data_IF_422402852652
#
_entry.id   IF_422402852652
#
_cell.length_a   1.000
_cell.length_b   1.000
_cell.length_c   1.000
_cell.angle_alpha   90.00
_cell.angle_beta   90.00
_cell.angle_gamma   90.00
#
_symmetry.space_group_name_H-M   'P 1'
#
loop_
_entity.id
_entity.type
_entity.pdbx_description
1 polymer ?
#
# COMPACT_ATOMS: atom_id res chain seq x y z
N UNK A 1 -53.29 7.33 -25.04
CA UNK A 1 -51.98 7.72 -24.77
C UNK A 1 -50.88 6.59 -24.95
N UNK A 2 -50.63 6.83 -25.87
CA UNK A 2 -49.54 5.84 -26.26
C UNK A 2 -48.09 5.91 -24.89
N UNK A 3 -47.54 4.95 -24.63
CA UNK A 3 -46.62 5.30 -23.21
C UNK A 3 -45.17 5.85 -24.49
N UNK A 4 -44.83 6.94 -23.89
CA UNK A 4 -43.32 7.83 -24.44
C UNK A 4 -41.76 6.12 -24.10
N UNK A 5 -41.96 6.00 -25.44
CA UNK A 5 -40.24 5.06 -25.27
C UNK A 5 -39.47 6.17 -25.03
N UNK A 6 -38.82 5.54 -23.85
CA UNK A 6 -37.77 6.25 -22.82
C UNK A 6 -36.10 5.57 -24.35
N UNK A 7 -36.14 6.48 -25.12
CA UNK A 7 -34.99 6.07 -25.94
C UNK A 7 -33.82 6.58 -24.47
N UNK A 8 -33.54 4.98 -24.87
CA UNK A 8 -32.12 4.51 -23.91
C UNK A 8 -31.10 5.43 -24.85
N UNK A 9 -30.87 6.43 -23.92
CA UNK A 9 -29.65 7.30 -24.58
C UNK A 9 -28.49 6.31 -24.60
N UNK A 10 -27.74 6.46 -26.05
CA UNK A 10 -26.97 5.41 -26.29
C UNK A 10 -25.44 5.71 -25.48
N UNK A 11 -24.56 4.30 -25.27
CA UNK A 11 -23.65 4.64 -24.30
C UNK A 11 -22.31 5.22 -25.29
N UNK A 12 -22.00 6.63 -24.95
CA UNK A 12 -21.18 6.62 -25.84
C UNK A 12 -19.38 6.32 -25.20
N UNK A 13 -18.89 5.43 -26.21
CA UNK A 13 -17.87 5.23 -25.87
C UNK A 13 -16.54 6.16 -26.10
N UNK A 14 -15.08 5.47 -25.08
CA UNK A 14 -14.31 6.28 -24.70
C UNK A 14 -13.12 6.33 -26.51
N UNK A 15 -12.73 7.37 -26.64
CA UNK A 15 -11.92 7.29 -27.96
C UNK A 15 -10.72 6.96 -27.78
N UNK A 16 -10.08 6.66 -26.98
CA UNK A 16 -9.19 5.63 -26.57
C UNK A 16 -9.48 5.25 -25.08
N UNK A 17 -8.37 4.39 -24.88
CA UNK A 17 -9.13 3.43 -23.80
C UNK A 17 -7.34 2.58 -23.07
N UNK A 18 -6.75 2.83 -21.75
CA UNK A 18 -5.88 1.91 -21.59
C UNK A 18 -6.42 1.12 -20.25
N UNK A 19 -6.30 -0.18 -20.39
CA UNK A 19 -6.67 -1.51 -19.52
C UNK A 19 -5.52 -1.85 -18.71
N UNK A 20 -5.70 -2.22 -17.63
CA UNK A 20 -4.83 -2.43 -16.91
C UNK A 20 -5.30 -3.86 -15.96
N UNK A 21 -4.36 -4.50 -15.78
CA UNK A 21 -4.30 -5.68 -15.04
C UNK A 21 -3.35 -5.57 -13.27
N UNK A 22 -3.96 -6.10 -12.51
CA UNK A 22 -2.55 -5.98 -11.18
C UNK A 22 -1.68 -6.59 -11.70
N UNK A 23 -0.86 -6.19 -11.15
CA UNK A 23 0.51 -6.61 -11.25
C UNK A 23 1.19 -8.01 -10.08
N UNK A 24 1.21 -9.22 -10.55
CA UNK A 24 1.78 -10.14 -9.96
C UNK A 24 3.50 -9.63 -9.23
N UNK A 25 3.90 -10.03 -7.89
CA UNK A 25 4.87 -9.83 -7.71
C UNK A 25 6.09 -11.01 -8.26
N UNK A 26 7.08 -10.60 -8.64
CA UNK A 26 8.31 -11.57 -9.06
C UNK A 26 8.97 -12.11 -8.40
N UNK A 27 8.26 -13.34 -7.34
CA UNK A 27 8.94 -13.74 -6.41
C UNK A 27 8.49 -15.29 -6.63
N UNK A 28 7.17 -15.97 -8.21
CA UNK A 28 6.33 -17.12 -8.31
C UNK A 28 5.53 -17.14 -9.38
N UNK A 29 5.23 -18.34 -9.46
CA UNK A 29 4.53 -18.57 -11.22
C UNK A 29 3.23 -17.89 -10.64
N UNK A 30 1.94 -17.30 -11.42
CA UNK A 30 1.08 -17.66 -11.77
C UNK A 30 0.01 -18.58 -10.89
N UNK A 31 -0.95 -17.99 -10.17
CA UNK A 31 -1.93 -19.11 -9.66
C UNK A 31 -3.04 -18.49 -10.43
N UNK A 32 -3.84 -19.45 -10.29
CA UNK A 32 -5.23 -19.45 -10.84
C UNK A 32 -6.03 -18.58 -10.14
N UNK A 33 -5.87 -17.63 -9.07
CA UNK A 33 -6.21 -16.37 -8.58
C UNK A 33 -6.02 -15.36 -9.53
N UNK A 34 -4.53 -15.08 -9.92
CA UNK A 34 -4.10 -13.85 -10.77
C UNK A 34 -4.64 -14.70 -12.42
N UNK A 35 -4.69 -15.39 -12.94
CA UNK A 35 -5.08 -15.73 -14.06
C UNK A 35 -6.49 -15.43 -14.10
N UNK A 36 -7.60 -16.30 -13.60
CA UNK A 36 -9.46 -16.24 -13.48
C UNK A 36 -9.92 -15.05 -12.72
N UNK A 37 -8.92 -14.37 -11.83
CA UNK A 37 -9.35 -13.71 -11.15
C UNK A 37 -9.03 -11.91 -11.57
N UNK A 38 -8.03 -11.84 -12.32
CA UNK A 38 -7.26 -10.86 -12.61
C UNK A 38 -7.65 -10.73 -14.10
N UNK A 39 -6.01 -11.45 -14.97
CA UNK A 39 -6.21 -11.12 -15.96
C UNK A 39 -6.97 -11.73 -17.17
N UNK A 40 -7.76 -12.45 -17.03
CA UNK A 40 -8.85 -13.22 -17.90
C UNK A 40 -9.95 -12.23 -17.64
N UNK A 41 -10.52 -11.89 -16.60
CA UNK A 41 -11.45 -10.30 -16.89
C UNK A 41 -10.80 -9.36 -17.76
N UNK A 42 -9.99 -8.99 -17.25
CA UNK A 42 -9.20 -7.51 -18.21
C UNK A 42 -8.66 -7.83 -19.53
N UNK A 43 -8.58 -8.92 -19.88
CA UNK A 43 -8.50 -9.49 -21.26
C UNK A 43 -9.89 -9.42 -21.92
N UNK A 44 -10.93 -9.90 -21.26
CA UNK A 44 -12.22 -10.11 -21.79
C UNK A 44 -12.38 -8.33 -21.86
N UNK A 45 -12.48 -7.72 -21.26
CA UNK A 45 -12.37 -6.20 -21.38
C UNK A 45 -12.03 -5.82 -22.23
N UNK A 46 -10.91 -5.55 -22.59
CA UNK A 46 -9.27 -5.40 -23.32
C UNK A 46 -10.36 -5.55 -24.65
N UNK A 47 -10.38 -7.13 -25.17
CA UNK A 47 -11.08 -7.59 -26.02
C UNK A 47 -12.30 -6.74 -26.53
N UNK A 48 -13.51 -6.85 -25.33
CA UNK A 48 -14.39 -5.88 -26.04
C UNK A 48 -14.41 -4.83 -26.42
N UNK A 49 -13.91 -4.01 -25.76
CA UNK A 49 -13.44 -1.95 -26.22
C UNK A 49 -12.23 -2.10 -27.08
N UNK A 50 -11.39 -3.05 -27.78
CA UNK A 50 -10.98 -3.35 -29.21
C UNK A 50 -12.34 -3.45 -30.67
N UNK A 51 -13.22 -4.49 -30.20
CA UNK A 51 -14.34 -4.27 -30.90
C UNK A 51 -15.21 -2.96 -31.04
N UNK A 52 -15.25 -2.14 -29.94
CA UNK A 52 -16.47 -0.83 -29.89
C UNK A 52 -15.58 -0.38 -30.52
N UNK A 53 -14.10 0.05 -30.57
CA UNK A 53 -13.60 1.75 -30.71
C UNK A 53 -12.17 1.36 -31.67
N UNK A 54 -11.90 0.45 -31.71
CA UNK A 54 -10.44 -0.17 -32.72
C UNK A 54 -9.56 -0.47 -32.03
N UNK A 55 -8.77 -1.89 -32.19
CA UNK A 55 -8.28 -2.06 -31.36
C UNK A 55 -6.61 -1.40 -31.04
N UNK A 56 -6.74 -0.44 -32.39
CA UNK A 56 -5.11 0.67 -32.26
C UNK A 56 -5.72 2.09 -31.42
N UNK A 57 -6.82 2.15 -30.51
CA UNK A 57 -7.27 2.72 -29.55
C UNK A 57 -7.44 2.06 -28.49
N UNK A 58 -6.94 0.78 -28.12
CA UNK A 58 -6.99 0.20 -26.61
C UNK A 58 -5.28 -0.25 -26.42
N UNK A 59 -4.80 0.14 -25.55
CA UNK A 59 -3.81 -1.01 -24.92
C UNK A 59 -3.87 -1.33 -23.41
N UNK A 60 -3.81 -2.77 -23.50
CA UNK A 60 -3.72 -3.43 -22.65
C UNK A 60 -2.54 -3.75 -22.02
N UNK A 61 -2.06 -3.10 -20.67
CA UNK A 61 -0.91 -2.81 -20.16
C UNK A 61 -0.94 -3.76 -18.93
N UNK A 62 0.06 -4.72 -18.33
CA UNK A 62 0.54 -5.04 -16.72
C UNK A 62 1.65 -5.60 -16.94
N UNK A 63 2.21 -6.30 -16.02
CA UNK A 63 3.46 -6.30 -15.60
C UNK A 63 4.31 -7.44 -14.26
N UNK A 64 5.37 -7.24 -14.29
CA UNK A 64 6.01 -8.11 -13.06
C UNK A 64 6.39 -6.69 -11.96
N UNK A 65 5.68 -6.91 -11.06
CA UNK A 65 6.32 -6.28 -9.37
C UNK A 65 7.24 -6.66 -9.08
N UNK A 66 8.76 -5.86 -9.45
CA UNK A 66 10.02 -6.62 -9.21
C UNK A 66 10.42 -6.21 -8.03
N UNK A 67 9.32 -5.65 -7.24
CA UNK A 67 10.20 -4.99 -5.86
C UNK A 67 9.39 -5.50 -4.47
N UNK A 68 9.98 -5.25 -3.28
CA UNK A 68 9.20 -5.37 -1.73
C UNK A 68 9.58 -6.83 -1.45
N UNK A 69 9.49 -6.64 0.02
CA UNK A 69 10.15 -7.72 0.50
C UNK A 69 9.97 -8.94 0.49
N UNK A 70 8.60 -9.18 -0.05
CA UNK A 70 8.15 -10.83 -0.59
C UNK A 70 9.29 -11.84 -1.63
N UNK A 71 9.69 -10.63 -2.40
CA UNK A 71 10.79 -11.16 -3.33
C UNK A 71 12.09 -11.38 -2.68
N UNK A 72 12.61 -10.18 -2.29
CA UNK A 72 13.99 -10.26 -0.96
C UNK A 72 13.90 -12.09 -0.58
N UNK A 73 12.52 -12.47 0.16
CA UNK A 73 12.87 -13.40 0.72
C UNK A 73 12.54 -14.86 0.46
N UNK A 74 12.00 -15.10 -1.07
CA UNK A 74 11.54 -15.74 -2.20
C UNK A 74 12.79 -16.22 -2.49
N UNK A 75 13.47 -14.90 -3.06
CA UNK A 75 15.48 -15.38 -3.52
C UNK A 75 15.82 -15.95 -2.40
N UNK A 76 16.04 -15.43 -1.27
CA UNK A 76 16.35 -16.26 -0.04
C UNK A 76 16.39 -17.14 0.15
N UNK A 77 15.06 -17.81 0.40
CA UNK A 77 14.85 -19.46 0.77
C UNK A 77 15.02 -20.11 -0.52
N UNK A 78 14.90 -19.74 -2.00
CA UNK A 78 15.55 -20.58 -2.83
C UNK A 78 16.62 -20.66 -2.96
N UNK A 79 18.05 -19.58 -2.85
CA UNK A 79 19.31 -19.57 -2.84
C UNK A 79 19.93 -20.42 -1.38
N UNK A 80 19.34 -20.61 -0.48
CA UNK A 80 19.71 -21.54 0.69
C UNK A 80 18.79 -22.60 0.94
N UNK A 81 18.11 -23.15 0.36
CA UNK A 81 17.96 -24.44 -0.43
C UNK A 81 18.60 -24.89 -1.53
N UNK A 82 19.09 -24.14 -2.60
CA UNK A 82 20.24 -24.24 -3.38
C UNK A 82 19.32 -24.90 -4.62
N UNK A 83 18.11 -24.77 -4.86
CA UNK A 83 16.99 -24.21 -5.91
C UNK A 83 17.60 -22.88 -6.81
N UNK A 84 18.18 -22.62 -6.92
CA UNK A 84 18.47 -21.09 -7.30
C UNK A 84 19.59 -20.66 -6.95
N UNK A 85 20.87 -20.56 -8.60
CA UNK A 85 22.05 -19.72 -8.21
C UNK A 85 22.12 -18.83 -9.26
N UNK A 86 22.28 -17.47 -9.15
CA UNK A 86 22.19 -16.18 -9.70
C UNK A 86 21.95 -15.32 -8.46
N UNK A 87 21.41 -13.77 -9.20
CA UNK A 87 21.42 -12.30 -8.50
C UNK A 87 19.83 -13.07 -8.30
N UNK A 88 19.60 -11.55 -7.05
CA UNK A 88 18.08 -11.05 -7.54
C UNK A 88 17.54 -11.05 -8.54
N UNK A 89 17.77 -9.72 -9.34
CA UNK A 89 17.64 -9.79 -10.73
C UNK A 89 17.47 -10.74 -11.66
N UNK A 90 18.31 -11.84 -11.59
CA UNK A 90 18.28 -13.08 -12.12
C UNK A 90 16.76 -14.17 -11.89
N UNK A 91 16.81 -13.97 -10.68
CA UNK A 91 15.63 -14.37 -10.28
C UNK A 91 14.20 -13.69 -10.45
N UNK A 92 14.36 -12.38 -10.41
CA UNK A 92 13.08 -11.63 -10.89
C UNK A 92 12.67 -12.10 -12.12
N UNK A 93 13.62 -12.00 -13.83
CA UNK A 93 13.64 -12.25 -14.37
C UNK A 93 12.97 -13.22 -14.67
N UNK A 94 13.72 -14.67 -14.23
CA UNK A 94 12.92 -16.08 -14.21
C UNK A 94 11.27 -15.94 -13.84
N UNK A 95 11.09 -15.46 -12.74
CA UNK A 95 10.05 -15.66 -12.78
C UNK A 95 8.63 -14.63 -13.49
N UNK A 96 9.68 -13.58 -13.83
CA UNK A 96 8.52 -12.73 -15.21
C UNK A 96 8.39 -13.49 -16.27
N UNK A 97 9.76 -14.40 -16.61
CA UNK A 97 9.41 -14.86 -17.65
C UNK A 97 8.64 -16.45 -17.67
N UNK A 98 8.44 -16.69 -16.81
CA UNK A 98 7.28 -18.00 -16.36
C UNK A 98 5.65 -16.92 -16.73
N UNK A 99 5.91 -16.02 -15.66
CA UNK A 99 4.45 -15.35 -15.88
C UNK A 99 4.14 -15.16 -17.00
N UNK A 100 4.77 -14.29 -17.61
CA UNK A 100 4.45 -14.35 -19.22
C UNK A 100 4.17 -15.17 -20.44
N UNK A 101 5.25 -16.49 -20.09
CA UNK A 101 4.94 -17.83 -20.64
C UNK A 101 2.95 -18.41 -20.42
N UNK A 102 2.99 -18.14 -18.85
CA UNK A 102 1.38 -18.62 -18.21
C UNK A 102 0.08 -17.82 -19.15
N UNK A 103 0.99 -15.97 -19.36
CA UNK A 103 -0.50 -15.34 -19.75
C UNK A 103 -0.47 -15.75 -21.18
N UNK A 104 0.83 -16.06 -21.71
CA UNK A 104 0.58 -16.30 -23.35
C UNK A 104 -0.45 -17.72 -23.78
N UNK A 105 -0.03 -18.77 -22.86
CA UNK A 105 -0.71 -19.78 -22.61
C UNK A 105 -1.98 -20.14 -22.44
N UNK A 106 -2.18 -19.08 -22.16
CA UNK A 106 -4.08 -18.74 -21.65
C UNK A 106 -4.35 -17.23 -22.70
N UNK A 107 -3.52 -17.24 -23.82
CA UNK A 107 -4.19 -16.41 -25.23
C UNK A 107 -4.50 -15.31 -24.43
N UNK A 108 -4.28 -14.62 -23.35
CA UNK A 108 -4.27 -12.80 -22.72
C UNK A 108 -3.28 -11.81 -24.00
N UNK A 109 -4.61 -11.51 -24.09
CA UNK A 109 -4.04 -10.40 -25.63
C UNK A 109 -3.08 -8.61 -24.89
N UNK A 110 -2.57 -8.80 -24.21
CA UNK A 110 -1.86 -7.66 -23.38
C UNK A 110 -0.65 -7.75 -24.44
N UNK A 111 -0.99 -5.87 -24.57
CA UNK A 111 -0.12 -5.10 -25.72
C UNK A 111 1.30 -4.76 -24.86
N UNK A 112 1.68 -4.90 -23.46
CA UNK A 112 2.30 -4.55 -22.88
C UNK A 112 2.50 -5.79 -21.49
N UNK A 113 3.92 -6.13 -21.59
CA UNK A 113 4.04 -7.11 -20.54
C UNK A 113 5.04 -7.06 -20.08
N UNK A 114 6.17 -6.34 -18.91
CA UNK A 114 7.26 -5.85 -18.65
C UNK A 114 7.74 -5.97 -17.42
N UNK A 115 8.76 -5.77 -17.00
CA UNK A 115 9.19 -6.03 -15.33
C UNK A 115 9.70 -4.61 -14.73
N UNK A 116 9.01 -4.01 -13.43
CA UNK A 116 9.41 -2.51 -12.94
C UNK A 116 10.90 -2.50 -12.89
N UNK A 117 11.41 -3.50 -12.17
CA UNK A 117 12.95 -3.89 -12.32
C UNK A 117 13.60 -3.97 -13.35
N UNK A 118 13.44 -4.36 -14.80
CA UNK A 118 13.89 -4.97 -15.58
C UNK A 118 14.50 -4.51 -16.90
N UNK A 119 15.38 -4.77 -17.72
CA UNK A 119 15.73 -3.99 -18.77
C UNK A 119 15.25 -2.49 -18.85
N UNK A 120 15.09 -2.22 -20.10
CA UNK A 120 14.77 -0.74 -20.42
C UNK A 120 13.56 0.03 -19.50
N UNK A 121 12.79 -0.90 -19.55
CA UNK A 121 11.11 -0.34 -18.89
C UNK A 121 11.93 -0.14 -17.47
N UNK A 122 12.07 -0.87 -16.58
CA UNK A 122 12.97 -1.00 -15.42
C UNK A 122 13.93 0.99 -15.54
N UNK A 123 14.27 1.01 -16.01
CA UNK A 123 15.43 2.29 -16.68
C UNK A 123 14.37 3.76 -16.54
N UNK A 124 13.12 3.48 -17.33
CA UNK A 124 12.08 4.35 -17.99
C UNK A 124 11.71 4.22 -16.22
N UNK A 125 11.09 3.48 -15.57
CA UNK A 125 10.50 3.08 -14.63
C UNK A 125 11.13 4.09 -13.68
N UNK A 126 12.41 4.07 -13.33
CA UNK A 126 12.86 4.38 -12.40
C UNK A 126 13.31 5.87 -12.28
N UNK A 127 13.03 6.36 -13.95
CA UNK A 127 13.43 8.05 -14.41
C UNK A 127 11.82 8.47 -14.17
N UNK A 128 10.62 7.73 -14.21
CA UNK A 128 9.44 8.55 -13.96
C UNK A 128 9.21 8.41 -12.69
N UNK A 129 9.51 7.34 -12.11
CA UNK A 129 9.49 7.53 -9.84
C UNK A 129 10.31 8.26 -9.48
N UNK A 130 11.55 8.82 -9.75
CA UNK A 130 12.42 9.90 -9.58
C UNK A 130 11.75 11.00 -9.75
N UNK A 131 10.86 11.30 -11.41
CA UNK A 131 10.03 12.35 -11.49
C UNK A 131 8.84 12.94 -10.32
N UNK A 132 8.12 11.52 -10.50
CA UNK A 132 7.33 12.04 -9.13
C UNK A 132 7.25 12.06 -8.19
N UNK A 133 8.54 11.79 -7.40
CA UNK A 133 8.71 11.44 -6.30
C UNK A 133 9.57 13.59 -5.99
N UNK A 134 10.41 13.82 -6.83
CA UNK A 134 10.73 15.00 -6.95
C UNK A 134 9.49 16.31 -6.70
N UNK A 135 8.68 15.87 -7.87
CA UNK A 135 7.36 16.89 -8.25
C UNK A 135 6.01 16.98 -6.88
N UNK A 136 6.13 15.33 -6.16
CA UNK A 136 5.38 15.48 -4.64
C UNK A 136 6.35 16.50 -3.87
N UNK A 137 7.62 16.35 -3.98
CA UNK A 137 8.47 17.21 -2.75
C UNK A 137 8.23 18.48 -3.50
N UNK A 138 8.40 19.18 -4.51
CA UNK A 138 7.86 20.54 -5.37
C UNK A 138 6.81 21.07 -4.75
N UNK A 139 5.82 20.16 -4.82
CA UNK A 139 4.31 20.28 -4.69
C UNK A 139 4.39 20.98 -2.83
N UNK A 140 5.15 20.61 -1.92
CA UNK A 140 4.54 20.54 -0.69
C UNK A 140 4.00 19.45 0.16
N UNK A 141 3.84 18.19 -1.40
CA UNK A 141 2.96 17.47 -0.54
C UNK A 141 3.83 15.95 0.23
N UNK A 142 5.49 15.99 0.54
CA UNK A 142 6.25 15.31 1.18
C UNK A 142 6.63 16.25 2.23
N UNK A 143 6.62 15.30 3.30
CA UNK A 143 7.44 15.76 4.42
C UNK A 143 8.26 14.25 5.07
N UNK A 144 9.05 15.30 5.66
CA UNK A 144 9.94 13.65 6.53
C UNK A 144 9.63 13.47 7.98
N UNK A 145 9.43 12.46 8.16
CA UNK A 145 9.45 11.95 9.62
C UNK A 145 10.41 10.66 9.97
N UNK A 146 10.55 11.20 11.22
CA UNK A 146 11.71 10.17 11.81
C UNK A 146 10.26 9.35 12.58
N UNK A 147 10.71 7.31 12.01
CA UNK A 147 10.18 6.40 13.28
C UNK A 147 11.60 5.45 13.58
N UNK A 148 10.96 4.74 14.12
CA UNK A 148 11.56 3.57 14.57
C UNK A 148 11.15 2.44 13.67
N UNK A 149 12.47 1.57 13.43
CA UNK A 149 12.41 0.68 12.54
C UNK A 149 13.46 -0.51 13.05
N UNK A 150 13.62 -1.92 13.00
CA UNK A 150 13.62 -2.83 13.73
C UNK A 150 15.23 -2.82 11.95
N UNK A 151 16.31 -3.04 13.20
CA UNK A 151 17.42 -2.62 12.62
C UNK A 151 18.44 -4.40 13.55
N UNK A 152 18.90 -5.13 12.09
CA UNK A 152 19.58 -6.52 12.51
C UNK A 152 21.23 -5.89 12.59
N UNK A 153 21.60 -6.04 13.78
CA UNK A 153 23.33 -5.59 14.08
C UNK A 153 24.34 -6.59 13.64
N UNK A 154 23.74 -8.13 13.94
CA UNK A 154 24.89 -9.17 13.14
C UNK A 154 24.67 -8.68 11.34
N UNK A 155 23.16 -8.52 10.77
CA UNK A 155 23.77 -8.59 9.42
C UNK A 155 23.85 -7.13 9.01
N UNK A 156 24.16 -6.07 9.68
CA UNK A 156 23.95 -4.49 9.72
C UNK A 156 22.97 -4.12 8.26
N UNK A 157 21.59 -3.82 9.14
CA UNK A 157 20.99 -3.68 7.62
C UNK A 157 19.41 -3.23 8.55
N UNK A 158 18.55 -2.94 8.05
CA UNK A 158 17.41 -2.39 8.46
C UNK A 158 16.28 -3.63 8.19
N UNK A 159 15.51 -3.94 8.98
CA UNK A 159 14.82 -5.45 8.42
C UNK A 159 13.06 -4.89 8.17
N UNK A 160 13.03 -5.36 7.18
CA UNK A 160 11.19 -4.81 6.83
C UNK A 160 10.40 -5.92 7.12
N UNK A 161 8.63 -5.36 7.37
CA UNK A 161 8.16 -6.61 7.30
C UNK A 161 8.09 -7.66 7.40
N UNK A 162 8.39 -8.76 6.89
CA UNK A 162 8.43 -10.39 6.80
C UNK A 162 9.58 -10.75 7.48
N UNK A 163 10.94 -10.10 7.35
CA UNK A 163 12.29 -10.31 8.27
C UNK A 163 12.46 -9.77 9.67
N UNK A 164 10.66 -9.61 10.21
CA UNK A 164 11.33 -9.67 12.10
C UNK A 164 9.31 -11.02 11.79
N UNK A 165 9.81 -11.16 12.69
CA UNK A 165 8.88 -12.26 13.35
C UNK A 165 9.03 -12.45 14.99
N UNK A 166 7.53 -12.57 15.35
CA UNK A 166 7.19 -11.93 17.10
C UNK A 166 6.18 -12.75 17.34
N UNK A 167 5.29 -12.62 18.27
CA UNK A 167 3.89 -12.64 18.87
C UNK A 167 2.83 -11.20 18.49
N UNK A 168 2.07 -11.90 18.08
CA UNK A 168 0.84 -10.49 17.78
C UNK A 168 0.37 -9.66 19.52
N UNK A 169 0.23 -8.63 19.65
CA UNK A 169 -0.03 -7.85 20.43
C UNK A 169 -1.24 -7.55 21.15
N UNK A 170 -1.89 -8.43 20.06
CA UNK A 170 -3.53 -7.95 20.28
C UNK A 170 -4.23 -8.99 20.99
N UNK A 171 -4.81 -8.62 22.32
CA UNK A 171 -4.97 -9.58 23.77
C UNK A 171 -5.96 -11.02 23.23
N UNK A 172 -5.60 -11.96 23.46
CA UNK A 172 -6.93 -13.21 22.26
C UNK A 172 -6.34 -13.53 21.06
N UNK A 173 -5.63 -12.74 20.28
CA UNK A 173 -4.94 -13.46 19.27
C UNK A 173 -4.53 -14.74 19.16
N UNK A 174 -4.82 -15.74 18.12
CA UNK A 174 -4.35 -16.71 17.82
C UNK A 174 -3.64 -17.03 16.60
N UNK A 175 -2.85 -16.10 16.57
CA UNK A 175 -1.96 -15.91 15.62
C UNK A 175 -0.64 -16.98 15.84
N UNK A 176 -0.03 -17.27 14.83
CA UNK A 176 0.91 -18.17 15.03
C UNK A 176 2.54 -17.38 14.84
N UNK A 177 1.71 -16.94 13.61
CA UNK A 177 3.41 -15.83 13.48
C UNK A 177 2.39 -14.23 12.98
N UNK A 178 3.54 -13.28 13.95
CA UNK A 178 3.40 -11.87 14.11
C UNK A 178 4.40 -11.20 13.28
N UNK A 179 4.52 -10.73 12.23
CA UNK A 179 5.18 -10.21 11.84
C UNK A 179 5.62 -8.52 12.08
N UNK A 180 5.92 -7.70 11.66
CA UNK A 180 6.89 -6.34 11.83
C UNK A 180 5.39 -5.34 12.29
N UNK A 181 4.64 -5.68 11.15
CA UNK A 181 3.10 -4.58 11.14
C UNK A 181 1.77 -5.09 11.50
N UNK A 182 1.87 -6.59 11.30
CA UNK A 182 0.58 -7.25 11.10
C UNK A 182 1.02 -8.80 11.73
N UNK A 183 -0.03 -9.41 11.69
CA UNK A 183 -0.25 -10.73 12.15
C UNK A 183 -0.88 -11.53 10.81
N UNK A 184 -0.53 -12.57 10.90
CA UNK A 184 -1.31 -13.62 9.97
C UNK A 184 -2.89 -13.87 9.72
N UNK A 185 -3.27 -13.42 11.22
CA UNK A 185 -4.85 -12.90 11.11
C UNK A 185 -5.23 -11.74 10.92
N UNK A 186 -4.54 -10.52 10.39
CA UNK A 186 -4.51 -9.39 9.77
C UNK A 186 -4.55 -8.21 10.66
N UNK A 187 -4.38 -8.50 11.81
CA UNK A 187 -4.31 -7.81 12.79
C UNK A 187 -2.84 -6.82 12.75
N UNK A 188 -3.49 -5.40 13.00
CA UNK A 188 -2.40 -4.31 12.39
C UNK A 188 -2.05 -3.60 13.47
N UNK A 189 -0.69 -3.37 13.91
CA UNK A 189 -0.08 -2.75 15.29
C UNK A 189 1.03 -1.25 15.05
N UNK A 190 1.72 -1.09 15.43
CA UNK A 190 2.85 -0.45 15.63
C UNK A 190 4.23 -1.27 15.68
N UNK A 191 5.38 -1.05 14.83
CA UNK A 191 6.49 -2.03 14.76
C UNK A 191 7.13 -2.21 16.64
N UNK A 192 6.74 -1.16 17.56
CA UNK A 192 7.72 -1.55 18.51
C UNK A 192 6.18 -2.18 19.68
N UNK A 193 5.00 -2.32 19.38
CA UNK A 193 4.30 -3.55 20.30
C UNK A 193 4.07 -4.86 19.94
N UNK A 194 5.09 -5.29 18.43
CA UNK A 194 5.46 -6.60 18.43
C UNK A 194 6.46 -7.71 19.53
N UNK A 195 5.49 -8.26 20.09
CA UNK A 195 6.15 -9.46 21.42
C UNK A 195 6.99 -10.35 20.76
N UNK A 196 8.33 -10.19 21.42
CA UNK A 196 9.01 -11.13 21.34
C UNK A 196 9.94 -11.27 19.50
N UNK A 197 10.16 -9.78 19.05
CA UNK A 197 10.59 -9.60 18.00
C UNK A 197 11.78 -10.47 18.00
N UNK A 198 12.20 -11.42 16.67
CA UNK A 198 13.40 -12.27 15.98
C UNK A 198 13.57 -11.72 14.99
N UNK A 199 14.79 -11.53 14.43
CA UNK A 199 15.23 -11.36 12.60
C UNK A 199 14.96 -12.81 12.49
N UNK A 200 14.64 -12.83 11.43
CA UNK A 200 14.36 -14.17 10.45
C UNK A 200 15.10 -14.05 9.43
N UNK A 201 16.29 -13.14 9.28
CA UNK A 201 17.80 -13.39 8.77
C UNK A 201 18.64 -13.58 9.37
N UNK A 202 18.60 -13.66 10.55
CA UNK A 202 19.85 -13.45 11.59
C UNK A 202 19.98 -14.69 12.47
N UNK A 203 18.11 -14.70 12.92
CA UNK A 203 17.72 -15.18 14.43
C UNK A 203 18.44 -14.95 15.61
N UNK A 204 18.74 -13.55 15.45
CA UNK A 204 18.99 -12.54 16.59
C UNK A 204 17.88 -11.61 17.26
N UNK A 205 17.56 -10.51 18.45
CA UNK A 205 16.74 -10.15 18.61
C UNK A 205 16.82 -9.04 18.07
N UNK A 206 16.23 -7.97 17.07
CA UNK A 206 16.56 -6.77 16.51
C UNK A 206 16.45 -5.85 17.21
N UNK A 207 17.46 -4.68 17.15
CA UNK A 207 17.70 -3.51 18.01
C UNK A 207 16.59 -2.48 17.34
N UNK A 208 16.00 -1.19 17.55
CA UNK A 208 14.83 -0.21 17.17
C UNK A 208 15.99 1.06 17.11
N UNK A 209 15.73 1.17 15.99
CA UNK A 209 16.58 2.64 15.71
C UNK A 209 15.82 3.20 14.85
N UNK A 210 17.00 4.46 14.89
CA UNK A 210 15.68 6.12 14.20
C UNK A 210 15.95 5.59 13.03
N UNK A 211 14.83 5.52 11.56
CA UNK A 211 14.99 5.98 10.17
C UNK A 211 14.35 7.37 9.90
N UNK A 212 14.72 7.95 9.18
CA UNK A 212 14.11 8.71 8.55
C UNK A 212 13.82 8.54 7.17
N UNK A 213 12.17 9.36 6.59
CA UNK A 213 11.49 8.53 5.70
C UNK A 213 10.50 9.79 4.79
N UNK A 214 10.18 9.67 3.66
CA UNK A 214 9.57 10.98 3.05
C UNK A 214 8.06 10.15 3.21
N UNK A 215 6.89 10.83 3.64
CA UNK A 215 5.62 10.56 3.94
C UNK A 215 4.88 11.91 2.94
N UNK A 216 3.74 11.10 2.31
CA UNK A 216 2.99 11.92 1.80
C UNK A 216 1.65 12.08 2.67
N UNK A 217 1.52 13.17 2.52
CA UNK A 217 0.33 14.03 3.43
C UNK A 217 -1.24 13.99 3.08
N UNK A 218 -2.01 12.76 3.21
CA UNK A 218 -3.25 12.30 2.75
C UNK A 218 -3.85 12.49 3.62
N UNK A 219 -3.49 12.95 4.94
CA UNK A 219 -4.82 13.39 5.70
C UNK A 219 -5.08 15.63 5.33
N UNK A 220 -3.71 15.99 4.98
CA UNK A 220 -3.62 17.23 4.22
C UNK A 220 -4.93 17.70 3.14
N UNK A 221 -5.20 16.55 2.28
CA UNK A 221 -5.58 16.20 1.08
C UNK A 221 -7.03 15.46 0.77
N UNK A 222 -7.75 15.72 2.60
CA UNK A 222 -8.76 14.74 3.03
C UNK A 222 -10.11 15.19 2.21
N UNK A 223 -10.05 16.98 1.99
CA UNK A 223 -11.07 17.34 1.12
C UNK A 223 -11.23 17.12 -0.33
N UNK A 224 -9.75 17.08 -0.80
CA UNK A 224 -9.93 16.36 -2.30
C UNK A 224 -10.27 15.21 -2.65
N UNK A 225 -10.07 14.08 -1.43
CA UNK A 225 -10.56 13.19 -1.66
C UNK A 225 -11.89 12.99 -1.20
N UNK A 226 -12.56 13.83 -0.62
CA UNK A 226 -13.46 13.92 -0.14
C UNK A 226 -15.03 14.26 -1.79
N UNK A 227 -14.62 15.50 -2.04
CA UNK A 227 -15.08 15.36 -3.49
C UNK A 227 -15.24 15.17 -4.81
N UNK A 228 -14.07 14.21 -4.57
CA UNK A 228 -13.76 12.49 -5.63
C UNK A 228 -14.57 11.80 -5.35
N UNK A 229 -14.88 11.47 -3.89
CA UNK A 229 -16.02 10.57 -3.82
C UNK A 229 -17.07 10.86 -4.23
N UNK A 230 -17.38 12.46 -3.40
CA UNK A 230 -18.86 11.96 -3.76
C UNK A 230 -19.12 12.21 -5.20
N UNK A 231 -18.10 12.60 -5.76
CA UNK A 231 -18.46 12.67 -7.70
C UNK A 231 -18.41 11.04 -8.08
N UNK A 232 -17.84 10.22 -7.32
CA UNK A 232 -17.88 8.78 -8.02
C UNK A 232 -19.51 8.03 -7.41
N UNK A 233 -19.73 8.84 -6.00
CA UNK A 233 -21.26 8.38 -5.63
C UNK A 233 -22.31 8.60 -6.80
N UNK A 234 -22.15 9.16 -7.82
CA UNK A 234 -23.38 9.61 -8.72
C UNK A 234 -22.96 8.64 -10.20
N UNK A 235 -21.74 8.01 -10.25
CA UNK A 235 -21.75 7.27 -11.33
C UNK A 235 -22.52 5.77 -10.81
N UNK A 236 -23.33 5.50 -11.78
CA UNK A 236 -23.83 4.01 -11.50
C UNK A 236 -22.93 2.97 -12.00
N UNK A 237 -21.59 3.08 -12.20
CA UNK A 237 -20.99 2.01 -12.53
C UNK A 237 -19.85 2.02 -11.60
N UNK A 238 -20.20 2.67 -10.41
CA UNK A 238 -19.27 2.30 -9.28
C UNK A 238 -20.23 1.93 -8.18
N UNK A 239 -19.52 0.90 -7.81
CA UNK A 239 -20.22 0.17 -6.56
C UNK A 239 -20.45 0.42 -5.16
N UNK A 240 -21.16 1.07 -4.42
CA UNK A 240 -21.43 1.78 -3.40
C UNK A 240 -20.63 1.26 -2.20
N UNK A 241 -20.27 0.06 -2.48
CA UNK A 241 -19.32 -0.52 -1.19
C UNK A 241 -18.28 0.33 -1.20
N UNK A 242 -17.50 0.86 -2.58
CA UNK A 242 -16.21 1.36 -3.03
C UNK A 242 -16.20 2.66 -2.05
N UNK A 243 -17.13 3.60 -2.80
CA UNK A 243 -17.38 5.08 -2.08
C UNK A 243 -17.69 4.78 -0.34
N UNK A 244 -18.52 4.11 0.71
CA UNK A 244 -18.92 4.03 1.33
C UNK A 244 -17.41 3.25 2.09
N UNK A 245 -16.83 2.31 1.63
CA UNK A 245 -15.10 2.56 2.77
C UNK A 245 -14.73 3.31 2.81
N UNK A 246 -14.47 3.90 1.17
CA UNK A 246 -13.50 5.18 1.64
C UNK A 246 -14.07 6.05 2.65
N UNK A 247 -15.19 6.56 2.94
CA UNK A 247 -16.02 7.43 3.64
C UNK A 247 -16.03 7.22 4.84
N UNK A 248 -15.64 5.49 5.58
CA UNK A 248 -15.24 5.14 6.61
C UNK A 248 -14.12 5.98 7.59
N UNK A 249 -13.03 6.00 6.40
CA UNK A 249 -12.13 7.14 6.39
C UNK A 249 -11.73 8.70 6.66
N UNK A 250 -12.80 8.84 6.32
CA UNK A 250 -12.62 10.49 5.56
C UNK A 250 -13.62 11.27 6.89
N UNK A 251 -13.48 10.57 8.39
CA UNK A 251 -14.15 11.18 9.54
C UNK A 251 -12.73 11.83 10.52
N UNK A 252 -13.23 12.54 11.25
CA UNK A 252 -11.90 12.81 12.45
C UNK A 252 -11.41 11.71 13.03
N UNK A 253 -10.26 11.75 13.20
CA UNK A 253 -9.37 10.72 14.22
C UNK A 253 -10.30 10.78 15.57
N UNK A 254 -10.10 9.25 16.04
CA UNK A 254 -11.00 9.13 17.23
C UNK A 254 -10.40 8.13 17.94
N UNK A 255 -10.18 8.36 19.38
CA UNK A 255 -10.15 7.38 19.81
C UNK A 255 -11.13 6.95 21.10
N UNK A 256 -11.29 5.68 20.79
CA UNK A 256 -12.30 4.97 22.19
C UNK A 256 -12.00 4.19 23.16
N UNK A 257 -12.68 4.80 24.83
CA UNK A 257 -11.46 4.19 25.74
C UNK A 257 -13.23 3.73 26.30
N UNK A 258 -13.19 2.57 27.12
CA UNK A 258 -13.98 1.96 28.02
C UNK A 258 -14.36 3.09 28.90
N UNK A 259 -15.75 2.83 28.84
CA UNK A 259 -16.55 3.76 30.36
C UNK A 259 -15.89 3.81 31.19
N UNK A 260 -15.59 2.38 32.33
CA UNK A 260 -15.00 2.25 32.60
C UNK A 260 -13.33 2.73 33.51
N UNK A 261 -13.04 3.46 32.05
CA UNK A 261 -12.16 3.61 32.53
C UNK A 261 -11.89 5.72 32.37
N UNK A 262 -13.23 5.95 32.65
CA UNK A 262 -13.47 7.43 32.53
C UNK A 262 -12.67 7.91 33.73
N UNK A 263 -12.83 7.59 34.83
CA UNK A 263 -12.13 8.49 36.16
C UNK A 263 -10.48 8.56 35.81
N UNK A 264 -10.11 7.80 35.34
CA UNK A 264 -8.64 7.25 35.09
C UNK A 264 -8.04 8.40 33.48
N UNK A 265 -8.93 8.74 32.46
CA UNK A 265 -9.13 9.62 31.80
C UNK A 265 -8.99 11.08 32.07
N UNK A 266 -9.78 11.51 32.99
CA UNK A 266 -9.68 12.72 33.92
C UNK A 266 -8.85 12.83 34.77
N UNK A 267 -7.88 12.33 35.06
CA UNK A 267 -6.84 12.40 35.58
C UNK A 267 -5.94 12.56 34.99
N UNK A 268 -5.51 12.95 33.54
CA UNK A 268 -4.46 13.11 33.03
C UNK A 268 -5.28 13.81 31.09
N UNK A 269 -6.97 14.35 31.58
CA UNK A 269 -7.25 14.96 30.19
C UNK A 269 -7.07 15.82 29.67
N UNK A 270 -6.23 17.00 30.45
CA UNK A 270 -5.55 18.26 30.61
C UNK A 270 -4.13 17.75 29.68
N UNK A 271 -3.63 16.82 29.98
CA UNK A 271 -2.23 16.58 29.28
C UNK A 271 -2.59 15.81 28.19
N UNK A 272 -3.53 15.92 27.25
CA UNK A 272 -3.83 15.39 26.65
C UNK A 272 -3.98 16.20 25.01
N UNK A 273 -3.77 16.04 23.80
CA UNK A 273 -3.82 17.41 22.50
C UNK A 273 -5.29 17.83 23.01
N UNK A 274 -5.32 19.42 22.28
CA UNK A 274 -6.78 19.72 22.29
C UNK A 274 -7.99 18.51 21.22
N UNK A 275 -8.94 18.08 22.18
CA UNK A 275 -9.65 17.13 21.56
C UNK A 275 -11.54 17.76 22.03
N UNK A 276 -12.18 17.22 21.21
CA UNK A 276 -13.80 17.25 21.36
C UNK A 276 -13.66 15.44 22.52
N UNK A 277 -14.94 15.94 23.87
CA UNK A 277 -15.20 13.94 24.38
C UNK A 277 -16.27 14.59 23.99
N UNK A 278 -16.93 12.90 23.90
CA UNK A 278 -18.37 12.56 23.59
C UNK A 278 -18.29 11.55 24.01
N UNK A 279 -19.63 11.84 24.91
CA UNK A 279 -20.24 10.28 25.74
C UNK A 279 -20.60 8.98 25.16
N UNK A 280 -20.72 8.39 25.59
CA UNK A 280 -20.48 6.85 25.13
C UNK A 280 -22.25 6.43 24.56
N UNK A 281 -22.42 6.42 23.30
CA UNK A 281 -23.69 6.13 23.03
C UNK A 281 -24.68 5.25 23.22
N UNK A 282 -25.93 5.10 23.29
CA UNK A 282 -26.57 4.58 23.98
C UNK A 282 -26.11 2.95 23.64
N UNK A 283 -26.42 2.07 24.39
CA UNK A 283 -25.23 0.71 24.29
C UNK A 283 -24.23 0.64 23.55
N UNK A 284 -23.63 1.30 23.96
CA UNK A 284 -22.23 1.40 23.78
C UNK A 284 -20.95 1.21 25.20
N UNK A 285 -20.48 0.61 25.07
CA UNK A 285 -19.08 0.30 26.27
C UNK A 285 -17.93 1.74 26.47
N UNK A 286 -18.19 2.53 25.08
CA UNK A 286 -16.83 3.06 24.93
C UNK A 286 -17.68 4.56 24.90
N UNK A 287 -16.77 5.90 25.45
CA UNK A 287 -16.84 6.87 25.19
C UNK A 287 -15.88 7.30 23.74
N UNK A 288 -15.39 8.61 23.41
CA UNK A 288 -14.90 9.19 22.47
C UNK A 288 -14.39 9.94 22.83
N UNK A 289 -13.11 10.38 22.09
CA UNK A 289 -12.41 11.61 22.04
C UNK A 289 -11.66 11.43 20.81
N UNK A 290 -12.55 12.85 20.29
CA UNK A 290 -12.26 13.19 18.83
C UNK A 290 -10.87 14.60 18.51
N UNK A 291 -10.05 14.17 17.55
CA UNK A 291 -8.82 14.58 17.39
C UNK A 291 -9.48 15.85 16.18
N UNK A 292 -8.58 16.87 16.30
CA UNK A 292 -9.09 17.53 14.46
C UNK A 292 -7.80 17.67 13.63
N UNK A 293 -6.75 16.14 13.83
CA UNK A 293 -5.66 15.83 12.94
C UNK A 293 -5.23 14.39 13.98
N UNK A 294 -4.74 13.90 12.98
CA UNK A 294 -3.83 12.29 13.27
C UNK A 294 -2.82 12.62 14.01
N UNK A 295 -1.41 13.77 13.97
CA UNK A 295 -0.82 13.88 14.85
C UNK A 295 -1.01 14.11 16.03
N UNK A 296 -2.43 14.82 16.80
CA UNK A 296 -2.47 15.12 18.07
C UNK A 296 -3.41 13.35 18.48
N UNK A 297 -3.85 13.18 17.48
CA UNK A 297 -4.51 11.73 18.25
C UNK A 297 -3.47 11.04 18.70
N UNK A 298 -2.24 10.55 17.70
CA UNK A 298 -1.18 10.06 18.02
C UNK A 298 -0.11 9.87 18.98
N UNK A 299 -0.40 11.50 19.33
CA UNK A 299 0.30 12.00 20.30
C UNK A 299 -0.61 11.97 22.19
N UNK A 300 -2.09 11.55 21.79
CA UNK A 300 -2.83 11.12 22.86
C UNK A 300 -2.55 9.30 23.22
N UNK A 301 -1.99 8.90 21.85
CA UNK A 301 -1.94 7.76 21.85
C UNK A 301 -0.86 7.37 23.38
N UNK A 302 0.16 7.77 22.78
CA UNK A 302 1.50 7.88 23.80
C UNK A 302 1.07 7.93 25.50
N UNK A 303 0.24 9.44 25.67
CA UNK A 303 -0.36 9.67 26.82
C UNK A 303 -0.57 8.73 27.62
N UNK A 304 -1.64 8.71 26.78
CA UNK A 304 -2.76 7.14 27.39
C UNK A 304 -2.62 5.61 27.55
N UNK A 305 -1.20 5.53 26.71
CA UNK A 305 -0.38 4.41 26.92
C UNK A 305 0.09 4.36 27.93
N UNK A 306 1.27 5.61 28.28
CA UNK A 306 1.19 5.64 29.75
C UNK A 306 1.19 5.71 31.12
N UNK A 307 -0.27 6.43 31.10
CA UNK A 307 -1.17 6.11 32.12
C UNK A 307 -1.93 4.92 32.22
N UNK A 308 -1.81 3.73 31.61
CA UNK A 308 -2.16 2.56 31.30
C UNK A 308 -3.49 2.64 31.49
N UNK A 309 -4.01 3.28 30.49
CA UNK A 309 -5.67 3.36 29.70
C UNK A 309 -5.75 3.02 28.53
N UNK A 310 -5.93 1.61 28.78
CA UNK A 310 -6.59 0.79 27.32
C UNK A 310 -7.80 1.71 26.35
N UNK A 311 -6.96 1.52 25.40
CA UNK A 311 -7.64 2.36 24.07
C UNK A 311 -7.87 1.71 22.78
N UNK A 312 -9.00 2.12 21.73
CA UNK A 312 -8.77 1.81 20.41
C UNK A 312 -9.04 2.88 19.62
N UNK A 313 -8.36 3.25 18.53
CA UNK A 313 -8.49 3.89 17.49
C UNK A 313 -9.23 3.52 16.75
N UNK A 314 -10.03 4.81 16.05
CA UNK A 314 -11.34 4.55 15.01
C UNK A 314 -10.48 5.14 13.20
N UNK A 315 -10.62 4.79 12.69
CA UNK A 315 -10.34 4.72 11.20
C UNK A 315 -10.09 6.53 11.04
N UNK A 316 -9.22 6.63 10.13
CA UNK A 316 -8.80 7.47 9.51
C UNK A 316 -8.26 8.01 8.26
N UNK A 317 -7.74 8.88 7.65
CA UNK A 317 -6.39 9.06 6.64
C UNK A 317 -5.12 9.62 7.49
N UNK A 318 -4.26 8.56 7.16
CA UNK A 318 -2.79 8.60 7.92
C UNK A 318 -1.79 9.09 6.27
N UNK A 319 -0.51 9.78 7.21
CA UNK A 319 0.17 9.64 5.73
C UNK A 319 0.66 8.93 5.28
N UNK A 320 1.07 8.46 4.25
CA UNK A 320 0.97 7.79 3.00
C UNK A 320 2.96 7.45 2.90
N UNK A 321 3.54 6.63 3.66
CA UNK A 321 5.27 6.43 3.28
C UNK A 321 5.67 6.41 1.86
N UNK A 322 6.45 6.98 1.39
CA UNK A 322 6.85 7.10 -0.19
C UNK A 322 8.06 6.40 -0.26
N UNK A 323 8.93 6.48 0.87
CA UNK A 323 9.97 5.92 1.09
C UNK A 323 10.74 5.05 1.85
N UNK A 324 11.82 4.04 1.87
CA UNK A 324 12.13 2.90 2.65
C UNK A 324 13.77 2.68 2.32
N UNK A 325 14.35 2.08 3.04
CA UNK A 325 15.26 1.90 3.04
C UNK A 325 16.12 0.02 2.76
N UNK A 326 15.76 0.32 1.46
CA UNK A 326 15.51 -1.11 0.76
C UNK A 326 16.55 -1.42 -0.07
N UNK A 327 17.62 -2.51 0.31
CA UNK A 327 18.66 -2.35 -1.09
C UNK A 327 17.65 -2.71 -2.61
N UNK A 328 17.32 -3.11 -2.51
CA UNK A 328 16.28 -3.71 -4.19
C UNK A 328 14.99 -2.96 -4.04
N UNK A 329 15.29 -1.30 -4.89
CA UNK A 329 14.01 -0.72 -4.76
C UNK A 329 14.21 0.06 -6.04
N UNK A 330 13.99 1.28 -6.29
CA UNK A 330 13.61 2.28 -7.15
C UNK A 330 14.47 3.44 -6.55
N UNK A 331 15.47 3.75 -6.25
CA UNK A 331 16.44 5.03 -5.81
C UNK A 331 15.51 6.38 -5.76
N UNK A 332 15.21 6.58 -4.44
CA UNK A 332 14.55 8.41 -4.09
C UNK A 332 15.90 8.90 -4.86
N UNK A 333 15.45 10.40 -5.47
CA UNK A 333 16.41 11.27 -5.51
C UNK A 333 16.98 11.82 -4.35
N UNK A 334 18.19 12.46 -4.24
CA UNK A 334 18.50 13.04 -3.32
C UNK A 334 17.80 14.70 -2.75
N UNK A 335 16.97 14.57 -2.17
CA UNK A 335 15.86 15.73 -1.36
C UNK A 335 16.78 16.47 -0.17
N UNK A 336 16.82 17.82 -0.02
CA UNK A 336 17.50 18.13 1.81
C UNK A 336 18.51 17.29 1.81
N UNK A 337 19.51 16.74 1.71
CA UNK A 337 20.58 15.74 1.78
C UNK A 337 20.20 14.73 2.54
N UNK A 338 18.92 14.51 2.23
CA UNK A 338 18.32 12.88 2.34
C UNK A 338 18.99 12.02 1.35
N UNK A 339 19.18 11.28 1.29
CA UNK A 339 19.88 10.33 -0.07
C UNK A 339 20.10 8.74 0.82
N UNK A 340 20.53 7.97 -0.23
CA UNK A 340 19.95 6.36 0.05
C UNK A 340 19.05 5.33 0.74
N UNK A 341 18.05 6.37 0.09
CA UNK A 341 16.15 5.40 0.54
C UNK A 341 15.98 5.39 -1.46
N UNK A 342 15.31 4.36 -0.88
CA UNK A 342 14.32 3.65 -2.27
C UNK A 342 13.08 4.26 -2.44
N UNK A 343 12.05 3.98 -3.28
CA UNK A 343 10.85 4.16 -3.15
C UNK A 343 10.28 3.04 -2.60
N UNK A 344 9.08 3.49 -1.92
CA UNK A 344 8.41 2.12 -1.58
C UNK A 344 7.78 1.68 -2.48
N UNK A 345 7.63 0.05 -2.19
CA UNK A 345 6.80 -0.96 -3.69
C UNK A 345 5.98 -0.19 -3.58
N UNK A 346 4.57 -0.36 -2.71
CA UNK A 346 3.26 0.18 -2.61
C UNK A 346 3.30 1.79 -3.68
N UNK A 347 4.04 2.70 -3.22
CA UNK A 347 3.67 3.83 -4.63
C UNK A 347 4.17 4.03 -6.02
N UNK A 348 5.36 2.67 -5.99
CA UNK A 348 5.75 3.01 -7.07
C UNK A 348 4.80 1.91 -8.20
N UNK A 349 4.48 0.51 -7.45
CA UNK A 349 3.19 0.58 -8.75
C UNK A 349 1.89 0.98 -8.67
N UNK A 350 1.62 2.22 -8.11
CA UNK A 350 1.00 3.04 -8.84
C UNK A 350 0.80 3.61 -10.29
N UNK A 351 2.05 3.84 -10.68
CA UNK A 351 2.18 4.19 -12.04
C UNK A 351 3.37 3.58 -12.68
N UNK A 352 3.54 2.39 -12.16
CA UNK A 352 4.20 1.39 -13.14
C UNK A 352 3.69 1.25 -15.00
N UNK A 353 2.27 1.32 -14.50
CA UNK A 353 1.57 0.87 -16.11
C UNK A 353 1.97 2.03 -17.03
N UNK A 354 2.46 3.52 -16.25
CA UNK A 354 2.65 4.36 -17.48
C UNK A 354 3.59 4.41 -17.87
N UNK A 355 4.46 3.85 -16.94
CA UNK A 355 6.55 3.44 -17.20
C UNK A 355 6.16 2.70 -18.34
N UNK A 356 5.55 1.46 -18.26
CA UNK A 356 5.31 0.43 -19.38
C UNK A 356 4.85 1.03 -20.98
N UNK A 357 3.52 1.81 -20.40
CA UNK A 357 3.52 2.34 -21.67
C UNK A 357 4.29 3.58 -22.71
N UNK A 358 4.79 4.10 -21.65
CA UNK A 358 6.04 4.89 -21.93
C UNK A 358 7.44 4.34 -22.59
N UNK A 359 7.59 3.67 -22.16
CA UNK A 359 9.04 2.14 -22.52
C UNK A 359 8.80 1.65 -24.17
N UNK A 360 7.23 1.53 -24.19
CA UNK A 360 6.59 0.71 -25.52
C UNK A 360 7.25 1.78 -26.36
N UNK A 361 6.93 3.11 -26.18
CA UNK A 361 6.56 4.55 -27.12
C UNK A 361 8.21 4.79 -27.48
N UNK A 362 8.77 4.40 -26.42
CA UNK A 362 10.22 5.04 -27.04
C UNK A 362 10.90 3.99 -27.93
N UNK A 363 10.32 2.98 -28.25
CA UNK A 363 10.83 2.06 -29.31
C UNK A 363 10.40 2.53 -30.78
#
# INVERSE_FOLDING_TARGET
>A
MAPSQNKKERIEWPKRAVVTAGMPYGNKSLHFGHVGGVFVPADCYARFLRDRIGPENVVFVSGTDCFGSPIEEGYRKEVESGSFEGTLEDYVRRNHDRQKATLDAYDISLDVYEGSGLGHCGEVHRSISAAFVQRLHEKGFLHLESTLQFYDAQEGMFLNGRQVVGHCPVQGCKSEKAYADECDLGHQYDPVDLINPISSVSGTVPEMREVRNWYFDLPGLSNVVRDYVDALESDPCIRPVVTKTIKEFLVPPIIYIKVELHDKYLEIADKLPKHVYRDAAKGKQSFEIEFENVYDRDKARVVLAGANIRFRTGKALVPFRISGNVEWGVPVPEIEGVDGLTVWCWPESLWAPLSFTMARNDD
#
